data_IF_343529377632
#
_entry.id   IF_343529377632
#
_cell.length_a   1.000
_cell.length_b   1.000
_cell.length_c   1.000
_cell.angle_alpha   90.00
_cell.angle_beta   90.00
_cell.angle_gamma   90.00
#
_symmetry.space_group_name_H-M   'P 1'
#
loop_
_entity.id
_entity.type
_entity.pdbx_description
1 polymer ?
#
# COMPACT_ATOMS: atom_id res chain seq x y z
N UNK A 1 -11.24 15.92 3.52
CA UNK A 1 -10.38 17.82 3.79
C UNK A 1 -8.85 16.96 3.17
N UNK A 2 -8.21 18.14 3.01
CA UNK A 2 -6.91 17.47 2.60
C UNK A 2 -5.80 16.73 3.59
N UNK A 3 -5.13 16.06 3.23
CA UNK A 3 -4.43 14.92 4.29
C UNK A 3 -3.24 15.85 4.40
N UNK A 4 -2.53 15.45 5.50
CA UNK A 4 -1.02 15.76 5.31
C UNK A 4 0.03 14.97 4.41
N UNK A 5 -0.13 13.98 4.40
CA UNK A 5 0.36 12.83 3.20
C UNK A 5 -0.48 11.38 2.29
N UNK A 6 0.39 11.48 1.76
CA UNK A 6 -0.89 10.60 0.75
C UNK A 6 -1.24 9.05 1.51
N UNK A 7 -2.32 8.57 0.90
CA UNK A 7 -2.70 7.27 1.74
C UNK A 7 -3.14 6.20 0.73
N UNK A 8 -2.62 5.41 1.29
CA UNK A 8 -2.97 3.88 0.22
C UNK A 8 -3.54 2.65 1.41
N UNK A 9 -4.60 2.75 1.20
CA UNK A 9 -5.87 1.53 1.87
C UNK A 9 -5.44 0.20 1.53
N UNK A 10 -4.79 -1.11 1.71
CA UNK A 10 -4.91 -1.91 1.47
C UNK A 10 -5.73 -3.25 1.67
N UNK A 11 -6.25 -3.82 0.87
CA UNK A 11 -7.12 -5.21 1.42
C UNK A 11 -8.24 -5.03 1.14
N UNK A 12 -8.92 -3.88 0.25
CA UNK A 12 -9.90 -3.59 -0.44
C UNK A 12 -10.92 -4.92 -0.97
N UNK A 13 -12.18 -5.28 -0.12
CA UNK A 13 -12.80 -6.17 -0.85
C UNK A 13 -14.33 -6.11 -0.97
N UNK A 14 -14.78 -4.96 -0.27
CA UNK A 14 -16.51 -4.95 -0.69
C UNK A 14 -16.64 -3.18 -1.05
N UNK A 15 -17.69 -2.73 -1.17
CA UNK A 15 -17.93 -1.60 -1.80
C UNK A 15 -18.34 -0.33 -0.26
N UNK A 16 -18.50 -1.03 1.05
CA UNK A 16 -18.89 0.10 2.28
C UNK A 16 -17.10 0.67 2.48
N UNK A 17 -15.93 -0.37 2.45
CA UNK A 17 -15.05 -0.27 2.68
C UNK A 17 -14.02 1.07 1.31
N UNK A 18 -14.64 0.04 0.03
CA UNK A 18 -14.38 1.69 -0.71
C UNK A 18 -14.63 3.09 -0.64
N UNK A 19 -16.04 3.08 -0.81
CA UNK A 19 -16.44 4.19 -0.41
C UNK A 19 -16.29 4.82 0.87
N UNK A 20 -16.08 4.62 1.75
CA UNK A 20 -15.64 5.00 3.34
C UNK A 20 -14.04 5.54 2.84
N UNK A 21 -13.02 4.42 2.65
CA UNK A 21 -11.89 5.24 2.95
C UNK A 21 -11.25 6.25 1.39
N UNK A 22 -12.49 6.20 -0.06
CA UNK A 22 -12.46 7.32 -0.63
C UNK A 22 -13.34 8.50 -0.35
N UNK A 23 -13.99 8.53 0.21
CA UNK A 23 -15.09 9.31 1.13
C UNK A 23 -13.75 10.04 2.24
N UNK A 24 -12.54 9.18 2.70
CA UNK A 24 -12.31 10.30 3.63
C UNK A 24 -11.00 10.90 3.34
N UNK A 25 -10.63 10.45 1.87
CA UNK A 25 -9.41 11.51 1.21
C UNK A 25 -8.09 10.32 0.85
N UNK A 26 -8.12 8.87 0.76
CA UNK A 26 -7.21 7.94 0.12
C UNK A 26 -7.24 8.14 -1.13
N UNK A 27 -5.53 8.31 -1.41
CA UNK A 27 -5.43 8.51 -2.77
C UNK A 27 -5.19 7.18 -3.34
N UNK A 28 -4.99 5.93 -2.63
CA UNK A 28 -4.98 4.56 -3.24
C UNK A 28 -6.04 3.44 -2.56
N UNK A 29 -6.82 2.79 -3.30
CA UNK A 29 -7.00 1.78 -2.90
C UNK A 29 -6.78 0.23 -3.54
N UNK A 30 -6.26 -0.57 -2.37
CA UNK A 30 -5.31 -1.96 -3.09
C UNK A 30 -6.43 -2.93 -3.10
N UNK A 31 -6.43 -3.54 -4.10
CA UNK A 31 -7.62 -5.32 -4.68
C UNK A 31 -6.61 -6.15 -4.79
N UNK A 32 -6.60 -7.28 -4.12
CA UNK A 32 -5.81 -8.46 -4.25
C UNK A 32 -6.45 -9.44 -5.45
N UNK A 33 -5.83 -9.48 -6.58
CA UNK A 33 -6.26 -10.05 -8.14
C UNK A 33 -5.55 -11.35 -8.33
N UNK A 34 -4.69 -11.41 -7.57
CA UNK A 34 -4.44 -12.60 -7.87
C UNK A 34 -4.49 -14.06 -6.58
N UNK A 35 -4.76 -15.27 -7.49
CA UNK A 35 -5.47 -16.64 -6.55
C UNK A 35 -4.30 -17.11 -5.61
N UNK A 36 -3.13 -16.64 -5.93
CA UNK A 36 -2.27 -17.08 -4.79
C UNK A 36 -2.41 -16.05 -3.35
N UNK A 37 -2.78 -15.14 -3.30
CA UNK A 37 -3.00 -14.55 -2.01
C UNK A 37 -4.57 -14.49 -1.50
N UNK A 38 -4.10 -14.51 -0.42
CA UNK A 38 -5.15 -14.41 0.95
C UNK A 38 -6.25 -14.12 0.10
N UNK A 39 -7.79 -14.15 0.75
CA UNK A 39 -8.84 -13.25 0.11
C UNK A 39 -8.66 -12.62 -1.14
N UNK A 40 -8.34 -13.48 -2.38
CA UNK A 40 -8.38 -12.68 -3.77
C UNK A 40 -10.15 -12.54 -3.91
N UNK A 41 -9.87 -11.35 -4.30
CA UNK A 41 -11.59 -10.92 -5.88
C UNK A 41 -11.67 -11.56 -7.07
N UNK A 42 -12.93 -11.71 -7.35
CA UNK A 42 -12.94 -11.66 -8.63
C UNK A 42 -12.74 -10.49 -9.33
N UNK A 43 -12.13 -10.39 -10.81
CA UNK A 43 -11.97 -9.23 -11.10
C UNK A 43 -13.80 -8.34 -11.79
N UNK A 44 -14.62 -9.37 -11.57
CA UNK A 44 -15.75 -8.53 -12.10
C UNK A 44 -16.68 -7.76 -10.85
N UNK A 45 -16.10 -8.22 -9.52
CA UNK A 45 -16.19 -7.58 -8.20
C UNK A 45 -15.06 -6.26 -8.23
N UNK A 46 -14.17 -6.49 -8.69
CA UNK A 46 -13.15 -5.16 -8.35
C UNK A 46 -13.84 -4.25 -9.68
N UNK A 47 -14.56 -4.60 -10.92
CA UNK A 47 -15.19 -3.79 -11.42
C UNK A 47 -16.36 -3.16 -11.54
N UNK A 48 -16.83 -3.62 -10.84
CA UNK A 48 -18.14 -3.12 -9.97
C UNK A 48 -18.12 -1.83 -8.62
N UNK A 49 -16.79 -2.48 -7.86
CA UNK A 49 -15.69 -1.71 -7.28
C UNK A 49 -15.73 -0.16 -7.58
N UNK A 50 -14.74 -0.62 -8.35
CA UNK A 50 -14.76 0.76 -8.88
C UNK A 50 -15.45 1.68 -9.83
N UNK A 51 -16.46 1.35 -10.36
CA UNK A 51 -17.35 1.82 -10.39
C UNK A 51 -18.33 3.32 -9.47
N UNK A 52 -17.88 2.52 -8.45
CA UNK A 52 -18.55 3.36 -7.28
C UNK A 52 -17.88 4.75 -6.41
N UNK A 53 -16.53 4.19 -6.80
CA UNK A 53 -15.72 5.27 -6.29
C UNK A 53 -14.62 6.29 -7.27
N UNK A 54 -14.38 7.51 -6.64
CA UNK A 54 -14.39 8.35 -7.97
C UNK A 54 -12.81 9.53 -7.01
N UNK A 55 -12.01 9.77 -7.69
CA UNK A 55 -10.70 10.27 -7.32
C UNK A 55 -9.72 9.58 -6.34
N UNK A 56 -9.87 8.29 -6.60
CA UNK A 56 -8.54 7.67 -5.98
C UNK A 56 -7.77 6.71 -7.45
N UNK A 57 -7.16 6.23 -6.71
CA UNK A 57 -6.12 5.37 -7.46
C UNK A 57 -6.16 3.82 -7.92
N UNK A 58 -6.63 2.91 -8.23
CA UNK A 58 -6.99 1.49 -8.21
C UNK A 58 -5.92 0.57 -8.29
N UNK A 59 -5.04 -0.11 -7.19
CA UNK A 59 -4.13 -1.02 -7.68
C UNK A 59 -4.48 -2.29 -7.16
N UNK A 60 -3.97 -3.06 -8.42
CA UNK A 60 -4.04 -4.73 -8.51
C UNK A 60 -2.74 -5.17 -7.53
N UNK A 61 -3.42 -6.16 -6.29
CA UNK A 61 -1.83 -6.74 -6.01
C UNK A 61 -1.79 -8.09 -6.51
N UNK A 62 -0.29 -8.43 -6.91
CA UNK A 62 0.02 -9.58 -7.67
C UNK A 62 1.00 -10.33 -6.79
N UNK A 63 1.03 -11.73 -6.47
CA UNK A 63 2.56 -12.65 -6.73
C UNK A 63 3.05 -13.08 -7.64
N UNK A 64 1.84 -14.42 -8.07
CA UNK A 64 2.69 -15.16 -8.88
C UNK A 64 1.98 -15.08 -10.48
N UNK A 65 1.14 -14.36 -10.45
CA UNK A 65 0.24 -14.20 -11.78
C UNK A 65 1.50 -13.74 -13.27
N UNK A 66 1.64 -13.96 -14.47
CA UNK A 66 2.88 -14.06 -15.05
C UNK A 66 2.59 -11.72 -16.15
N UNK A 67 3.32 -11.53 -16.49
CA UNK A 67 2.88 -10.20 -16.64
C UNK A 67 2.08 -9.88 -17.40
N UNK A 68 1.70 -11.00 -18.54
CA UNK A 68 0.76 -10.88 -20.02
C UNK A 68 -0.95 -11.10 -18.74
N UNK A 69 -1.06 -11.43 -18.04
CA UNK A 69 -2.27 -12.10 -17.06
C UNK A 69 -2.34 -10.75 -16.35
N UNK A 70 -1.13 -10.12 -15.86
CA UNK A 70 -1.05 -9.05 -15.03
C UNK A 70 -2.03 -8.08 -15.45
N UNK A 71 -1.57 -8.01 -17.19
CA UNK A 71 -1.98 -6.63 -17.99
C UNK A 71 -3.08 -7.01 -18.71
N UNK A 72 -3.43 -7.93 -18.70
CA UNK A 72 -5.13 -8.44 -19.13
C UNK A 72 -5.53 -7.65 -17.83
N UNK A 73 -5.60 -8.26 -16.89
CA UNK A 73 -6.55 -8.01 -15.47
C UNK A 73 -6.33 -6.11 -15.34
N UNK A 74 -4.80 -5.30 -15.61
CA UNK A 74 -5.28 -3.96 -15.43
C UNK A 74 -5.62 -3.54 -16.21
N UNK A 75 -5.91 -4.17 -17.51
CA UNK A 75 -7.02 -3.14 -18.33
C UNK A 75 -8.46 -3.68 -18.26
N UNK A 76 -8.75 -4.45 -17.59
CA UNK A 76 -10.01 -5.17 -17.18
C UNK A 76 -10.86 -4.24 -16.38
N UNK A 77 -9.61 -4.67 -15.28
CA UNK A 77 -10.14 -3.84 -13.87
C UNK A 77 -10.21 -2.30 -14.32
N UNK A 78 -9.61 -1.42 -15.09
CA UNK A 78 -9.36 0.31 -15.22
C UNK A 78 -8.00 0.32 -13.68
N UNK A 79 -6.81 -0.50 -13.72
CA UNK A 79 -5.95 -0.24 -12.80
C UNK A 79 -4.94 0.67 -13.29
N UNK A 80 -4.81 1.54 -11.98
CA UNK A 80 -3.55 2.48 -12.45
C UNK A 80 -2.55 2.66 -12.26
N UNK A 81 -2.34 1.22 -10.92
CA UNK A 81 -0.69 0.71 -10.75
C UNK A 81 -1.13 -0.56 -10.52
N UNK A 82 0.04 -1.06 -10.22
CA UNK A 82 0.34 -2.80 -9.89
C UNK A 82 1.08 -3.21 -8.99
N UNK A 83 0.30 -3.58 -7.48
CA UNK A 83 1.48 -3.56 -6.29
C UNK A 83 2.30 -5.14 -6.63
N UNK A 84 3.38 -5.38 -6.67
CA UNK A 84 4.05 -6.71 -6.82
C UNK A 84 4.49 -7.45 -5.64
N UNK A 85 4.26 -8.25 -5.06
CA UNK A 85 5.14 -8.95 -3.81
C UNK A 85 6.05 -9.38 -4.21
N UNK A 86 6.31 -10.39 -5.06
CA UNK A 86 7.61 -11.06 -5.53
C UNK A 86 8.72 -10.04 -6.31
N UNK A 87 9.25 -10.55 -6.27
CA UNK A 87 10.59 -9.76 -7.05
C UNK A 87 10.41 -10.09 -8.32
N UNK A 88 10.46 -9.24 -9.14
CA UNK A 88 10.12 -8.98 -10.84
C UNK A 88 11.67 -8.92 -11.71
N UNK A 89 12.17 -9.26 -12.86
CA UNK A 89 13.16 -8.77 -13.76
C UNK A 89 12.53 -7.60 -13.91
N UNK A 90 13.98 -7.13 -14.13
CA UNK A 90 13.95 -5.26 -15.03
C UNK A 90 12.61 -5.56 -16.29
N UNK A 91 13.17 -6.48 -17.06
CA UNK A 91 12.71 -7.26 -18.33
C UNK A 91 11.40 -7.49 -17.74
N UNK A 92 10.92 -7.87 -17.33
CA UNK A 92 9.44 -8.34 -16.52
C UNK A 92 9.04 -6.67 -16.51
N UNK A 93 9.29 -6.23 -15.70
CA UNK A 93 8.78 -4.67 -15.10
C UNK A 93 8.04 -4.04 -16.37
N UNK A 94 9.47 -3.75 -17.18
CA UNK A 94 9.32 -2.85 -18.82
C UNK A 94 8.39 -3.09 -19.38
N UNK A 95 7.63 -4.63 -19.38
CA UNK A 95 6.44 -5.12 -19.90
C UNK A 95 5.18 -4.79 -19.33
N UNK A 96 5.13 -4.31 -18.53
CA UNK A 96 3.85 -3.85 -17.56
C UNK A 96 3.15 -2.75 -18.19
N UNK A 97 2.17 -2.49 -18.37
CA UNK A 97 1.54 -1.95 -19.04
C UNK A 97 0.67 -0.60 -18.14
N UNK A 98 1.02 -0.68 -17.26
CA UNK A 98 0.69 0.28 -15.59
C UNK A 98 1.81 0.13 -14.82
N UNK A 99 2.32 1.36 -14.25
CA UNK A 99 3.71 1.47 -13.36
C UNK A 99 3.31 0.44 -12.30
N UNK A 100 4.51 -0.17 -11.37
CA UNK A 100 4.05 -1.57 -10.65
C UNK A 100 5.12 -0.32 -9.21
N UNK A 101 4.21 -0.65 -7.69
CA UNK A 101 4.68 -0.84 -6.73
C UNK A 101 5.45 -1.74 -6.43
N UNK A 102 6.53 -1.64 -5.55
CA UNK A 102 7.03 -3.01 -5.02
C UNK A 102 6.86 -3.06 -3.67
N UNK A 103 5.62 -4.09 -3.51
CA UNK A 103 5.75 -4.71 -1.76
C UNK A 103 7.05 -5.15 -0.98
N UNK A 104 8.12 -4.50 0.09
CA UNK A 104 8.87 -5.02 0.58
C UNK A 104 8.73 -5.42 1.96
N UNK A 105 8.60 -6.95 2.37
CA UNK A 105 8.52 -7.25 3.33
C UNK A 105 9.90 -7.30 4.61
N UNK A 106 9.31 -6.64 5.42
CA UNK A 106 10.31 -6.01 6.85
C UNK A 106 10.51 -7.26 7.90
N UNK A 107 12.30 -7.87 7.81
CA UNK A 107 12.65 -8.66 8.31
C UNK A 107 13.33 -8.62 9.34
N UNK A 108 13.09 -8.76 11.02
CA UNK A 108 13.04 -8.15 11.80
C UNK A 108 15.01 -7.76 11.93
N UNK A 109 15.66 -8.95 11.55
CA UNK A 109 17.39 -8.94 11.55
C UNK A 109 17.56 -8.45 10.31
N UNK A 110 16.60 -7.87 9.96
CA UNK A 110 17.35 -6.91 8.40
C UNK A 110 17.98 -5.82 8.53
N UNK A 111 19.23 -6.03 7.77
CA UNK A 111 20.34 -5.06 8.12
C UNK A 111 19.99 -3.85 7.39
N UNK A 112 20.29 -2.62 7.71
CA UNK A 112 20.10 -1.49 6.78
C UNK A 112 20.34 -1.61 5.75
N UNK A 113 21.65 -2.04 5.14
CA UNK A 113 22.45 -2.36 3.92
C UNK A 113 21.39 -3.25 3.02
N UNK A 114 20.83 -4.52 3.56
CA UNK A 114 19.93 -5.16 2.99
C UNK A 114 18.98 -4.62 2.27
N UNK A 115 18.38 -3.78 3.07
CA UNK A 115 16.93 -2.76 2.46
C UNK A 115 17.25 -2.13 1.75
N UNK A 116 18.67 -1.32 1.98
CA UNK A 116 19.26 -0.04 0.74
C UNK A 116 19.12 -0.90 -0.46
N UNK A 117 20.08 -2.13 -0.13
CA UNK A 117 20.37 -2.63 -1.64
C UNK A 117 19.05 -3.48 -2.63
N UNK A 118 18.14 -3.69 -1.71
CA UNK A 118 16.77 -3.99 -2.03
C UNK A 118 15.67 -2.77 -2.87
N UNK A 119 15.86 -1.41 -2.81
CA UNK A 119 15.61 -0.31 -2.95
C UNK A 119 16.74 0.07 -4.39
N UNK A 120 17.61 -0.19 -4.41
CA UNK A 120 18.60 0.34 -5.04
C UNK A 120 18.54 -0.23 -6.36
N UNK A 121 17.98 -1.93 -6.23
CA UNK A 121 18.11 -2.89 -7.39
C UNK A 121 17.09 -2.39 -8.12
N UNK A 122 15.50 -2.28 -8.20
CA UNK A 122 14.70 -2.00 -8.24
C UNK A 122 14.04 -0.25 -8.63
N UNK A 123 14.73 0.53 -8.00
CA UNK A 123 14.16 1.81 -8.03
C UNK A 123 13.80 2.57 -9.14
N UNK A 124 14.91 2.53 -10.43
CA UNK A 124 14.96 2.50 -11.70
C UNK A 124 13.63 1.78 -12.66
N UNK A 125 13.02 0.55 -11.81
CA UNK A 125 11.58 0.13 -12.63
C UNK A 125 10.58 -0.10 -11.97
N UNK A 126 10.21 0.88 -10.87
CA UNK A 126 9.14 0.56 -10.04
C UNK A 126 8.81 2.51 -9.46
N UNK A 127 7.44 2.81 -9.40
CA UNK A 127 6.92 3.69 -8.90
C UNK A 127 7.64 4.01 -7.73
N UNK A 128 7.73 3.16 -6.67
CA UNK A 128 8.01 3.57 -5.20
C UNK A 128 7.96 2.13 -4.35
N UNK A 129 8.02 2.35 -3.50
CA UNK A 129 7.83 0.93 -2.18
C UNK A 129 7.11 1.09 -1.16
N UNK A 130 6.56 0.38 -0.71
CA UNK A 130 5.65 -0.31 -0.05
C UNK A 130 6.12 -0.83 1.02
N UNK A 131 6.08 -0.74 2.27
CA UNK A 131 6.55 -1.40 3.51
C UNK A 131 5.45 -1.65 4.49
N UNK A 132 4.19 -2.84 4.37
CA UNK A 132 2.96 -2.33 5.20
C UNK A 132 3.19 -2.53 6.57
N UNK A 133 4.07 -3.64 7.13
CA UNK A 133 3.78 -3.82 8.05
C UNK A 133 5.39 -4.02 9.31
N UNK A 134 5.30 -2.88 10.41
CA UNK A 134 6.56 -3.21 10.74
C UNK A 134 6.49 -4.88 12.14
N UNK A 135 7.58 -4.97 12.12
CA UNK A 135 7.69 -6.17 13.30
C UNK A 135 7.20 -6.27 14.67
N UNK A 136 6.83 -7.04 15.55
CA UNK A 136 5.51 -6.96 16.40
C UNK A 136 5.95 -6.41 17.55
N UNK A 137 7.50 -6.60 17.47
CA UNK A 137 8.32 -6.01 18.69
C UNK A 137 8.49 -4.42 18.11
N UNK A 138 8.51 -3.76 17.26
CA UNK A 138 8.06 -2.69 16.78
C UNK A 138 9.25 -1.99 16.18
N UNK A 139 9.90 -1.24 15.81
CA UNK A 139 11.60 -1.23 15.64
C UNK A 139 12.28 0.23 15.95
N UNK A 140 13.75 -0.26 16.47
CA UNK A 140 14.44 0.44 17.06
C UNK A 140 14.33 2.03 16.68
N UNK A 141 15.31 2.68 17.39
CA UNK A 141 15.65 4.56 17.02
C UNK A 141 16.47 4.49 15.77
N UNK A 142 17.91 3.29 16.06
CA UNK A 142 18.58 3.63 14.55
C UNK A 142 17.94 2.50 13.25
N UNK A 143 17.04 1.95 13.71
CA UNK A 143 16.11 1.15 11.88
C UNK A 143 14.58 3.00 11.81
N UNK A 144 14.38 3.33 12.86
CA UNK A 144 13.80 4.88 12.35
C UNK A 144 14.56 6.05 11.75
N UNK A 145 15.83 5.96 12.43
CA UNK A 145 16.66 6.89 11.50
C UNK A 145 17.02 6.36 10.22
N UNK A 146 17.19 5.24 10.23
CA UNK A 146 17.28 4.83 8.54
C UNK A 146 16.28 4.80 7.65
N UNK A 147 14.81 4.54 7.95
CA UNK A 147 13.66 5.10 7.24
C UNK A 147 13.70 6.31 6.82
N UNK A 148 13.80 6.83 7.78
CA UNK A 148 13.83 8.53 7.71
C UNK A 148 14.81 8.61 6.58
N UNK A 149 15.87 8.25 6.32
CA UNK A 149 16.79 8.35 5.50
C UNK A 149 16.65 8.11 4.21
N UNK A 150 15.82 6.80 3.85
CA UNK A 150 15.00 5.75 2.69
C UNK A 150 14.24 6.71 2.06
N UNK A 151 13.44 7.05 3.31
CA UNK A 151 12.03 8.08 2.35
C UNK A 151 12.37 9.20 1.80
N UNK A 152 13.87 10.01 2.25
CA UNK A 152 14.00 11.08 1.38
C UNK A 152 14.96 10.36 -0.07
N UNK A 153 15.21 9.38 0.09
CA UNK A 153 15.92 9.28 -1.52
C UNK A 153 14.83 8.24 -2.01
N UNK A 154 13.78 7.23 -1.96
CA UNK A 154 12.84 6.54 -2.26
C UNK A 154 11.54 7.05 -2.10
N UNK A 155 10.69 6.74 -3.24
CA UNK A 155 9.06 6.58 -3.00
C UNK A 155 8.58 5.90 -2.11
N UNK A 156 8.28 5.86 -0.38
CA UNK A 156 8.18 4.97 0.05
C UNK A 156 6.62 5.37 0.74
N UNK A 157 6.11 4.19 0.94
CA UNK A 157 4.88 4.23 1.41
C UNK A 157 5.02 3.48 3.08
N UNK A 158 4.66 3.75 4.10
CA UNK A 158 4.72 3.08 5.44
C UNK A 158 3.83 2.81 6.18
N UNK A 159 3.87 1.46 6.72
CA UNK A 159 2.39 1.10 7.91
C UNK A 159 2.53 1.97 8.72
N UNK A 160 0.90 2.04 9.06
CA UNK A 160 1.03 2.47 10.54
C UNK A 160 1.76 2.13 12.03
N UNK A 161 1.89 0.84 11.64
CA UNK A 161 2.81 -0.53 12.96
C UNK A 161 3.85 0.35 12.81
N UNK A 162 4.51 0.95 11.96
CA UNK A 162 5.96 1.72 12.34
C UNK A 162 6.21 3.30 12.50
N UNK A 163 4.91 3.52 12.74
CA UNK A 163 4.61 4.44 14.13
C UNK A 163 4.59 4.50 15.17
N UNK A 164 4.31 3.30 15.74
CA UNK A 164 4.19 2.88 17.18
C UNK A 164 5.70 2.88 17.94
N UNK A 165 5.41 3.73 19.35
CA UNK A 165 3.98 3.81 19.98
C UNK A 165 3.66 4.94 19.75
N UNK A 166 4.46 5.29 18.86
CA UNK A 166 4.34 7.12 18.60
C UNK A 166 2.50 7.28 17.97
N UNK A 167 2.09 8.60 18.29
CA UNK A 167 1.10 8.82 17.14
C UNK A 167 1.63 9.32 15.40
N UNK A 168 0.50 8.49 14.56
CA UNK A 168 1.12 8.98 13.11
C UNK A 168 0.93 10.08 12.56
N UNK A 169 0.67 10.97 13.17
CA UNK A 169 0.77 12.53 12.81
C UNK A 169 2.17 13.00 13.17
N UNK A 170 2.90 12.61 14.29
CA UNK A 170 4.32 12.79 14.41
C UNK A 170 5.34 12.41 13.65
N UNK A 171 4.74 10.83 13.86
CA UNK A 171 5.59 10.12 12.38
C UNK A 171 6.11 10.27 11.36
N UNK A 172 4.70 10.78 10.59
CA UNK A 172 4.25 11.38 9.20
C UNK A 172 5.67 12.64 9.29
N UNK A 173 5.37 13.44 9.74
CA UNK A 173 6.25 14.62 10.12
C UNK A 173 7.50 14.49 10.26
N UNK A 174 8.08 13.68 11.26
CA UNK A 174 9.42 13.26 11.64
C UNK A 174 10.52 12.60 10.41
N UNK A 175 9.06 11.25 9.84
CA UNK A 175 9.80 10.65 8.84
C UNK A 175 9.63 11.10 7.49
N UNK A 176 8.77 11.69 7.05
CA UNK A 176 8.19 12.30 5.66
C UNK A 176 8.26 11.34 4.75
N UNK A 177 7.64 10.11 5.26
CA UNK A 177 7.63 9.35 3.92
C UNK A 177 6.67 9.98 2.52
N UNK A 178 6.59 9.15 1.61
CA UNK A 178 5.67 9.40 0.55
C UNK A 178 4.10 9.24 1.02
N UNK A 179 3.97 8.46 1.74
CA UNK A 179 2.78 8.05 2.20
C UNK A 179 2.63 7.12 3.22
N UNK A 180 1.37 7.00 3.75
CA UNK A 180 0.97 6.06 5.27
C UNK A 180 0.44 4.42 4.22
N UNK A 181 0.62 3.43 4.97
CA UNK A 181 -0.21 2.15 4.22
C UNK A 181 -0.99 2.10 5.48
N UNK A 182 -2.70 1.69 4.70
CA UNK A 182 -3.77 1.18 5.69
C UNK A 182 -4.14 0.01 5.21
N UNK A 183 -4.38 -0.84 6.38
CA UNK A 183 -5.48 -1.90 5.89
C UNK A 183 -6.52 -1.99 6.09
N UNK A 184 -7.58 -2.21 5.17
CA UNK A 184 -8.68 -2.23 5.24
C UNK A 184 -10.05 -2.25 6.52
N UNK A 185 -10.71 -2.01 6.60
CA UNK A 185 -11.78 -2.43 7.58
C UNK A 185 -11.95 -3.87 8.15
N UNK A 186 -12.02 -4.20 9.59
CA UNK A 186 -12.40 -5.56 9.67
C UNK A 186 -13.65 -5.84 10.00
N UNK A 187 -14.17 -7.01 9.67
CA UNK A 187 -15.11 -7.67 9.75
C UNK A 187 -15.76 -8.44 11.26
N UNK A 188 -16.30 -7.48 11.37
CA UNK A 188 -16.97 -8.09 12.85
C UNK A 188 -17.91 -9.09 12.72
N UNK A 189 -18.83 -8.65 12.42
CA UNK A 189 -19.75 -9.91 11.54
C UNK A 189 -20.30 -9.89 10.19
N UNK A 190 -20.59 -10.78 9.58
CA UNK A 190 -21.00 -10.92 8.00
C UNK A 190 -21.84 -9.34 8.03
N UNK A 191 -21.19 -8.88 7.27
CA UNK A 191 -21.90 -7.27 6.65
C UNK A 191 -21.53 -6.18 7.71
N UNK A 192 -20.94 -6.79 8.34
CA UNK A 192 -20.87 -5.43 9.76
C UNK A 192 -19.06 -4.79 9.97
N UNK A 193 -18.92 -3.99 9.40
CA UNK A 193 -17.73 -3.99 9.36
C UNK A 193 -17.21 -2.12 10.92
N UNK A 194 -16.09 -2.64 11.32
CA UNK A 194 -15.11 -1.58 12.37
C UNK A 194 -14.20 -0.41 11.35
N UNK A 195 -14.98 0.95 11.64
CA UNK A 195 -14.07 1.51 10.93
C UNK A 195 -13.26 2.61 11.90
N UNK A 196 -13.72 2.40 13.40
CA UNK A 196 -13.09 3.43 14.53
C UNK A 196 -11.66 3.62 14.59
N UNK A 197 -10.37 2.53 13.65
CA UNK A 197 -8.98 2.57 13.94
C UNK A 197 -9.14 3.40 12.58
N UNK A 198 -9.68 2.69 11.70
CA UNK A 198 -9.33 3.73 10.11
C UNK A 198 -9.20 5.32 10.25
N UNK A 199 -10.70 5.85 11.02
CA UNK A 199 -11.43 6.85 11.36
C UNK A 199 -10.05 7.62 12.55
N UNK A 200 -9.78 7.04 13.33
CA UNK A 200 -9.13 7.37 14.43
C UNK A 200 -7.59 7.63 13.42
N UNK A 201 -6.74 7.12 12.58
CA UNK A 201 -6.03 7.66 11.78
C UNK A 201 -6.37 8.54 10.99
N UNK A 202 -7.72 9.27 10.47
CA UNK A 202 -7.46 9.89 9.27
C UNK A 202 -7.97 11.22 9.67
N UNK A 203 -8.53 11.29 11.15
CA UNK A 203 -8.34 12.37 11.58
C UNK A 203 -6.99 12.90 12.22
N UNK A 204 -6.15 11.85 12.37
CA UNK A 204 -4.71 12.56 12.70
C UNK A 204 -3.60 12.74 11.51
N UNK A 205 -4.51 12.67 10.03
CA UNK A 205 -3.90 12.68 9.34
C UNK A 205 -4.10 14.29 8.77
N UNK A 206 -5.62 14.83 9.19
CA UNK A 206 -6.12 16.08 8.70
C UNK A 206 -5.09 16.75 8.62
N UNK A 207 -5.10 17.96 7.28
CA UNK A 207 -4.38 19.30 7.14
C UNK A 207 -5.54 20.28 8.19
N UNK A 208 -5.14 20.91 9.34
CA UNK A 208 -5.70 21.95 9.66
C UNK A 208 -5.73 23.13 8.79
#
# INVERSE_FOLDING_TARGET
MPLITSVLVRGINNLSDARYCAGMGADYLTFRLDPALPDHLDPALVQELSGWVAGVQLVGEFDNLSIPEINTLAATCGLHYVLMHRRRTPEELAQLTVPALKLIKWIPDMLAEDVETRFRDQQAHVAGFVLATAPSEGITTMQRAQLTQQARMYKLWLGTSFAAPQPVRQFVEEVQPSGIVLEGGQEIKPGLRDFTELEAIFEQLEDE
#
